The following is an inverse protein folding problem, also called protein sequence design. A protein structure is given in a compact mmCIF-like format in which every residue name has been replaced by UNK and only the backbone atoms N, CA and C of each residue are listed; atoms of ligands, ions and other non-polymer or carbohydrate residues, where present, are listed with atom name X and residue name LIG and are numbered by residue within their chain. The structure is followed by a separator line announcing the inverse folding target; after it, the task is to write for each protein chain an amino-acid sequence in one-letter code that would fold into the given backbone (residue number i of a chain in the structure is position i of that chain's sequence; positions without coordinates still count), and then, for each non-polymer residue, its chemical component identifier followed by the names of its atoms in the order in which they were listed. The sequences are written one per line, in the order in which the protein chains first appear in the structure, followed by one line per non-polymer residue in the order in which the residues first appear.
data_IF_346619196848
#
_entry.id   IF_346619196848
#
_cell.length_a   1.000
_cell.length_b   1.000
_cell.length_c   1.000
_cell.angle_alpha   90.00
_cell.angle_beta   90.00
_cell.angle_gamma   90.00
#
_symmetry.space_group_name_H-M   'P 1'
#
loop_
_entity.id
_entity.type
_entity.pdbx_description
1 polymer ?
#
# COMPACT_ATOMS: atom_id res chain seq x y z
N UNK A 1 4.31 23.84 -16.59
CA UNK A 1 4.71 22.64 -14.87
C UNK A 1 4.97 23.36 -13.69
N UNK A 2 4.78 23.91 -12.60
CA UNK A 2 5.06 24.60 -11.54
C UNK A 2 5.22 24.10 -10.62
N UNK A 3 6.72 23.69 -9.91
CA UNK A 3 7.30 23.06 -9.28
C UNK A 3 6.70 23.80 -7.85
N UNK A 4 6.10 23.73 -6.85
CA UNK A 4 5.62 24.79 -5.84
C UNK A 4 6.58 23.69 -4.64
N UNK A 5 7.88 24.05 -3.97
CA UNK A 5 8.24 22.89 -3.16
C UNK A 5 8.04 23.93 -1.41
N UNK A 6 7.00 23.39 -0.88
CA UNK A 6 7.08 24.02 0.84
C UNK A 6 7.94 23.01 1.31
N UNK A 7 8.88 23.80 2.37
CA UNK A 7 9.87 23.29 3.59
C UNK A 7 8.33 23.07 4.47
N UNK A 8 7.76 22.04 4.84
CA UNK A 8 6.95 22.05 6.48
C UNK A 8 8.49 21.73 7.41
N UNK A 9 8.10 22.98 8.15
CA UNK A 9 8.85 22.68 9.69
C UNK A 9 7.84 21.68 10.67
N UNK A 10 8.13 20.21 10.28
CA UNK A 10 7.98 19.34 11.55
C UNK A 10 8.28 19.18 12.68
N UNK A 11 7.77 20.55 13.62
CA UNK A 11 8.15 20.93 14.95
C UNK A 11 7.05 19.71 15.51
N UNK A 12 7.51 19.00 16.64
CA UNK A 12 6.63 18.50 17.54
C UNK A 12 6.54 19.31 18.94
N UNK A 13 5.82 19.53 19.42
CA UNK A 13 5.42 20.22 20.95
C UNK A 13 6.35 19.32 21.34
N UNK A 14 7.41 20.32 22.79
CA UNK A 14 8.03 19.78 23.06
C UNK A 14 7.27 18.95 24.58
N UNK A 15 7.85 17.93 24.90
CA UNK A 15 7.68 16.51 25.90
C UNK A 15 6.23 15.46 25.30
N UNK A 16 6.30 15.62 23.99
CA UNK A 16 5.18 14.65 22.91
C UNK A 16 5.79 13.19 22.71
N UNK A 17 5.14 12.24 23.02
CA UNK A 17 5.90 11.19 22.89
C UNK A 17 5.92 10.60 20.86
N UNK A 18 5.81 11.32 19.84
CA UNK A 18 5.43 11.21 19.10
C UNK A 18 6.53 11.10 17.85
N UNK A 19 6.71 10.05 17.22
CA UNK A 19 7.77 9.78 16.35
C UNK A 19 7.60 10.50 14.61
N UNK A 20 8.48 10.74 14.22
CA UNK A 20 8.67 11.32 13.16
C UNK A 20 8.78 10.33 12.11
N UNK A 21 8.09 10.35 11.23
CA UNK A 21 8.54 8.50 10.32
C UNK A 21 8.15 9.18 9.01
N UNK A 22 9.00 8.97 8.22
CA UNK A 22 9.50 9.28 6.65
C UNK A 22 8.76 8.38 6.06
N UNK A 23 7.65 8.54 5.42
CA UNK A 23 6.87 7.20 4.20
C UNK A 23 7.33 7.85 3.26
N UNK A 24 7.65 6.75 2.62
CA UNK A 24 8.36 6.67 1.09
C UNK A 24 7.60 6.12 0.34
N UNK A 25 6.79 5.14 0.78
CA UNK A 25 5.95 4.39 -0.18
C UNK A 25 4.56 4.46 0.83
N UNK A 26 3.19 4.59 0.04
CA UNK A 26 2.14 3.65 0.75
C UNK A 26 1.40 3.28 0.46
N UNK A 27 1.24 1.98 0.74
CA UNK A 27 -0.04 0.50 -0.20
C UNK A 27 -0.88 0.22 -0.06
N UNK A 28 -1.92 0.47 -0.27
CA UNK A 28 -3.35 0.13 0.26
C UNK A 28 -3.82 -1.17 -0.95
N UNK A 29 -4.25 -2.27 0.21
CA UNK A 29 -5.05 -3.35 -0.25
C UNK A 29 -6.14 -3.50 -0.45
N UNK A 30 -6.72 -3.65 -1.75
CA UNK A 30 -7.75 -3.78 -2.05
C UNK A 30 -8.72 -4.64 -1.86
N UNK A 31 -8.19 -5.64 -1.28
CA UNK A 31 -8.81 -6.83 -0.35
C UNK A 31 -9.12 -6.51 0.77
N UNK A 32 -8.44 -5.58 1.81
CA UNK A 32 -9.13 -4.94 3.00
C UNK A 32 -10.01 -3.98 2.46
N UNK A 33 -10.29 -3.51 1.44
CA UNK A 33 -11.65 -2.76 1.34
C UNK A 33 -12.92 -3.59 1.59
N UNK A 34 -12.93 -4.77 1.11
CA UNK A 34 -14.30 -5.38 2.11
C UNK A 34 -13.98 -6.14 3.29
N UNK A 35 -13.14 -6.12 3.66
CA UNK A 35 -12.89 -6.26 5.17
C UNK A 35 -13.16 -5.36 5.91
N UNK A 36 -13.03 -3.72 5.30
CA UNK A 36 -13.50 -2.93 6.27
C UNK A 36 -14.69 -2.23 6.19
N UNK A 37 -15.64 -2.94 5.27
CA UNK A 37 -17.16 -2.94 5.34
C UNK A 37 -17.91 -3.92 6.39
N UNK A 38 -18.72 -2.91 7.40
CA UNK A 38 -19.49 -4.06 8.25
C UNK A 38 -20.31 -5.02 6.95
N UNK A 39 -20.32 -6.45 7.42
CA UNK A 39 -21.00 -7.15 6.94
C UNK A 39 -21.96 -7.82 7.71
N UNK A 40 -23.72 -7.41 7.27
CA UNK A 40 -24.92 -8.04 8.19
C UNK A 40 -25.35 -9.34 7.35
N UNK A 41 -24.84 -10.20 7.89
CA UNK A 41 -25.48 -11.77 7.58
C UNK A 41 -24.16 -12.73 6.99
N UNK A 42 -24.01 -13.95 6.20
CA UNK A 42 -22.78 -14.30 5.80
C UNK A 42 -22.49 -14.16 4.83
N UNK A 43 -21.25 -13.50 5.28
CA UNK A 43 -20.38 -13.36 3.96
C UNK A 43 -19.00 -14.25 3.90
N UNK A 44 -18.66 -14.96 2.89
CA UNK A 44 -16.96 -15.57 2.88
C UNK A 44 -15.74 -15.03 3.31
N UNK A 45 -16.31 -13.82 3.36
CA UNK A 45 -14.99 -13.17 3.98
C UNK A 45 -15.22 -12.00 5.13
N UNK A 46 -14.95 -12.34 6.19
CA UNK A 46 -15.16 -12.06 7.72
C UNK A 46 -15.04 -10.01 7.60
N UNK A 47 -15.63 -9.33 8.28
CA UNK A 47 -15.22 -7.72 8.57
C UNK A 47 -13.85 -7.65 9.52
N UNK A 48 -12.62 -6.71 9.46
CA UNK A 48 -11.61 -6.93 9.90
C UNK A 48 -11.99 -6.81 11.68
N UNK A 49 -11.42 -7.38 12.03
CA UNK A 49 -10.56 -7.46 13.87
C UNK A 49 -9.68 -7.00 14.57
N UNK A 50 -9.67 -6.35 14.71
CA UNK A 50 -8.14 -5.57 15.62
C UNK A 50 -7.92 -6.91 16.57
N UNK A 51 -6.68 -7.42 15.93
CA UNK A 51 -5.60 -8.11 17.05
C UNK A 51 -6.50 -9.75 16.05
N UNK A 52 -6.86 -9.74 14.95
CA UNK A 52 -6.75 -10.82 14.08
C UNK A 52 -5.28 -10.99 13.35
N UNK A 53 -5.11 -12.33 13.18
CA UNK A 53 -3.63 -12.67 12.46
C UNK A 53 -4.74 -13.39 11.23
N UNK A 54 -4.16 -13.15 10.12
CA UNK A 54 -4.42 -13.88 8.79
C UNK A 54 -3.96 -15.41 9.41
N UNK A 55 -5.17 -16.28 8.99
CA UNK A 55 -4.81 -17.78 9.57
C UNK A 55 -3.82 -18.32 8.59
N UNK A 56 -3.09 -17.60 7.28
CA UNK A 56 -1.99 -18.82 7.03
C UNK A 56 -0.93 -17.78 6.40
N UNK A 57 -0.88 -16.74 7.39
CA UNK A 57 0.50 -16.02 7.30
C UNK A 57 1.75 -16.58 7.59
N UNK A 58 1.83 -17.64 8.41
CA UNK A 58 2.43 -18.82 8.14
C UNK A 58 3.15 -19.62 6.75
N UNK A 59 2.21 -19.56 6.56
CA UNK A 59 2.66 -19.76 4.64
C UNK A 59 3.20 -19.41 3.83
N UNK A 60 3.38 -17.92 3.98
CA UNK A 60 3.82 -16.62 3.33
C UNK A 60 5.10 -16.72 2.75
N UNK A 61 6.27 -17.31 3.49
CA UNK A 61 7.66 -18.00 2.79
C UNK A 61 7.54 -19.37 1.90
N UNK A 62 6.53 -19.94 2.01
CA UNK A 62 6.46 -20.97 0.65
C UNK A 62 5.74 -20.31 -0.44
N UNK A 63 4.95 -19.58 0.13
CA UNK A 63 3.95 -18.40 -1.72
C UNK A 63 4.75 -17.73 -2.05
N UNK A 64 5.95 -17.19 -1.32
CA UNK A 64 7.39 -16.48 -2.16
C UNK A 64 7.91 -17.56 -2.61
N UNK A 65 8.59 -18.40 -2.07
CA UNK A 65 9.22 -19.86 -2.62
C UNK A 65 8.65 -20.45 -4.11
N UNK A 66 7.61 -20.39 -3.89
CA UNK A 66 6.21 -21.13 -5.34
C UNK A 66 6.31 -19.78 -6.10
N UNK A 67 5.80 -18.39 -5.84
CA UNK A 67 5.19 -17.11 -6.90
C UNK A 67 6.55 -16.59 -7.49
N UNK A 68 7.86 -16.25 -6.68
CA UNK A 68 8.98 -15.69 -7.56
C UNK A 68 9.90 -16.16 -8.78
N UNK A 69 9.57 -17.14 -8.64
CA UNK A 69 10.40 -17.80 -9.75
C UNK A 69 9.68 -17.20 -11.39
N UNK A 70 8.13 -17.76 -10.67
CA UNK A 70 7.28 -17.33 -12.31
C UNK A 70 6.73 -15.75 -12.14
N UNK A 71 7.31 -14.55 -10.99
CA UNK A 71 7.37 -13.60 -11.46
C UNK A 71 8.69 -12.87 -12.45
N UNK A 72 10.07 -14.03 -12.00
CA UNK A 72 10.91 -13.90 -13.06
C UNK A 72 10.84 -14.13 -14.25
N UNK A 73 10.12 -14.91 -14.36
CA UNK A 73 9.90 -15.93 -15.82
C UNK A 73 8.90 -14.70 -16.72
N UNK A 74 8.35 -13.88 -15.78
CA UNK A 74 7.02 -13.25 -17.16
C UNK A 74 5.70 -13.57 -16.78
N UNK A 75 5.65 -15.26 -15.96
CA UNK A 75 4.17 -15.71 -16.57
C UNK A 75 3.31 -15.22 -15.52
N UNK A 76 3.59 -14.55 -14.29
CA UNK A 76 2.73 -13.81 -13.95
C UNK A 76 2.98 -12.34 -13.70
N UNK A 77 2.33 -11.29 -14.25
CA UNK A 77 1.81 -9.91 -14.32
C UNK A 77 1.52 -9.62 -13.67
N UNK A 78 2.09 -8.15 -12.73
CA UNK A 78 1.48 -7.47 -11.51
C UNK A 78 1.02 -6.45 -12.33
N UNK A 79 0.03 -5.57 -12.01
CA UNK A 79 -0.55 -4.50 -12.14
C UNK A 79 -0.74 -3.13 -10.96
N UNK A 80 0.00 -2.29 -11.13
CA UNK A 80 -0.05 -1.23 -10.32
C UNK A 80 -1.23 0.03 -10.45
N UNK A 81 -1.80 0.55 -9.71
CA UNK A 81 -2.06 1.71 -9.92
C UNK A 81 -1.12 2.93 -9.06
N UNK A 82 -0.48 3.87 -9.91
CA UNK A 82 0.59 4.35 -8.99
C UNK A 82 -0.12 6.17 -9.12
N UNK A 83 -0.28 6.50 -7.78
CA UNK A 83 -0.35 7.79 -7.32
C UNK A 83 0.59 8.44 -6.85
N UNK A 84 1.28 9.78 -7.79
CA UNK A 84 2.53 10.31 -7.05
C UNK A 84 2.38 10.94 -6.31
N UNK A 85 3.73 11.28 -5.42
CA UNK A 85 3.61 12.39 -3.37
C UNK A 85 2.69 11.62 -2.51
N UNK A 86 3.24 12.05 -1.61
CA UNK A 86 2.54 11.70 -0.51
C UNK A 86 1.49 12.29 -0.91
N UNK A 87 1.11 13.83 -1.04
CA UNK A 87 -0.30 14.16 -1.06
C UNK A 87 -1.78 14.26 -1.57
N UNK A 88 -1.27 12.91 -2.51
CA UNK A 88 -2.42 12.16 -3.37
C UNK A 88 -2.80 10.69 -2.83
N UNK A 89 -1.98 10.44 -1.54
CA UNK A 89 -2.56 9.77 -0.51
C UNK A 89 -3.97 9.56 -0.64
N UNK A 90 -4.70 10.90 0.18
CA UNK A 90 -5.70 10.83 0.55
C UNK A 90 -7.16 10.61 -0.98
N UNK A 91 -6.84 11.32 -2.00
CA UNK A 91 -7.11 11.09 -3.20
C UNK A 91 -7.02 9.58 -3.70
N UNK A 92 -6.18 8.70 -3.76
CA UNK A 92 -6.07 7.51 -3.95
C UNK A 92 -7.01 6.50 -2.97
N UNK A 93 -6.54 6.84 -1.90
CA UNK A 93 -7.37 5.79 -0.80
C UNK A 93 -8.85 6.26 -1.12
N UNK A 94 -9.12 7.63 -1.22
CA UNK A 94 -11.00 7.81 -1.72
C UNK A 94 -11.25 7.25 -3.13
N UNK A 95 -10.11 7.19 -4.37
CA UNK A 95 -10.07 6.28 -4.95
C UNK A 95 -10.34 4.83 -4.57
N UNK A 96 -9.57 3.76 -4.37
CA UNK A 96 -9.73 2.86 -3.89
C UNK A 96 -10.71 2.47 -3.08
N UNK A 97 -11.50 3.06 -2.08
CA UNK A 97 -12.86 2.66 -1.61
C UNK A 97 -14.15 2.91 -2.71
N UNK A 98 -13.74 3.74 -3.74
CA UNK A 98 -14.83 3.74 -4.30
C UNK A 98 -14.51 2.81 -5.74
N UNK A 99 -13.57 2.05 -5.87
CA UNK A 99 -13.09 1.11 -6.83
C UNK A 99 -12.61 1.56 -8.17
N UNK A 100 -12.15 2.82 -8.14
CA UNK A 100 -11.69 2.92 -9.34
C UNK A 100 -9.96 2.87 -9.70
N UNK A 101 -9.57 2.03 -8.93
CA UNK A 101 -8.07 1.56 -8.88
C UNK A 101 -8.21 0.23 -9.60
N UNK A 102 -6.86 -0.13 -10.54
CA UNK A 102 -6.52 -0.73 -11.38
C UNK A 102 -5.61 -1.77 -11.30
N UNK A 103 -5.28 -2.89 -10.43
CA UNK A 103 -4.39 -3.43 -9.88
C UNK A 103 -4.58 -3.15 -8.10
N UNK A 104 -3.20 -2.74 -8.42
CA UNK A 104 -2.90 -2.71 -6.46
C UNK A 104 -2.71 -1.09 -6.61
N UNK A 105 -3.11 -0.07 -5.53
CA UNK A 105 -2.97 0.76 -5.36
C UNK A 105 -1.54 1.79 -4.69
N UNK A 106 -0.73 2.24 -4.88
CA UNK A 106 0.43 2.69 -4.43
C UNK A 106 0.84 3.81 -4.43
N UNK A 107 1.03 4.97 -3.51
CA UNK A 107 1.23 5.94 -3.63
C UNK A 107 3.30 6.06 -3.47
N UNK A 108 3.55 7.31 -4.47
CA UNK A 108 5.02 7.01 -4.24
C UNK A 108 5.39 8.31 -3.77
N UNK A 109 6.22 8.58 -2.34
CA UNK A 109 6.43 9.76 -1.55
C UNK A 109 7.18 10.79 -2.41
N UNK A 110 8.52 10.09 -3.36
CA UNK A 110 9.06 10.74 -4.00
C UNK A 110 9.37 10.96 -5.52
N UNK A 111 9.64 11.47 -6.23
CA UNK A 111 9.89 11.73 -8.15
C UNK A 111 11.17 10.59 -7.80
N UNK A 112 11.88 10.02 -7.82
CA UNK A 112 12.89 9.90 -7.91
C UNK A 112 12.77 8.80 -9.53
N UNK A 113 13.29 9.92 -9.71
CA UNK A 113 13.42 9.78 -11.57
C UNK A 113 13.93 8.47 -11.62
N UNK A 114 13.44 8.03 -12.92
CA UNK A 114 13.07 6.83 -13.37
C UNK A 114 13.58 5.51 -12.59
N UNK A 115 13.19 4.61 -11.75
CA UNK A 115 13.57 3.42 -11.89
C UNK A 115 14.22 3.05 -10.30
N UNK A 116 12.83 2.73 -9.22
CA UNK A 116 12.37 2.33 -8.13
C UNK A 116 11.44 1.17 -8.03
N UNK A 117 11.43 0.43 -9.11
CA UNK A 117 10.16 -0.12 -9.37
C UNK A 117 10.45 -2.04 -8.89
N UNK A 118 12.19 -1.90 -8.63
CA UNK A 118 12.82 -3.29 -7.95
C UNK A 118 13.33 -3.13 -6.56
N UNK A 119 13.14 -2.48 -5.90
CA UNK A 119 13.61 -2.30 -4.56
C UNK A 119 12.72 -3.52 -3.76
N UNK A 120 11.33 -3.76 -3.70
CA UNK A 120 10.40 -4.25 -3.33
C UNK A 120 10.04 -5.44 -4.04
N UNK A 121 10.69 -5.75 -5.40
CA UNK A 121 11.07 -7.10 -5.67
C UNK A 121 11.74 -7.74 -5.48
N UNK A 122 11.80 -8.92 -4.33
CA UNK A 122 12.60 -9.96 -4.19
C UNK A 122 13.84 -9.83 -3.57
N UNK A 123 13.98 -9.39 -2.35
CA UNK A 123 14.60 -9.00 -1.32
C UNK A 123 13.65 -9.36 -0.03
#
# INVERSE_FOLDING_TARGET
MVLTSSTIKLKFPEGSKGVLVKNLYLSCDPYMRVRMQKHDGIFYIDSFKPGFVFEYYHQYPKFLEFVLPYIREGKIVYVEDIAERLESAPAAMMGLLAGRNVGKQVVVGKHLGTTLLLQLKLT
#
